data_IF_996272645275
#
_entry.id   IF_996272645275
#
_cell.length_a   1.000
_cell.length_b   1.000
_cell.length_c   1.000
_cell.angle_alpha   90.00
_cell.angle_beta   90.00
_cell.angle_gamma   90.00
#
_symmetry.space_group_name_H-M   'P 1'
#
loop_
_entity.id
_entity.type
_entity.pdbx_description
1 polymer ?
#
# COMPACT_ATOMS: atom_id res chain seq x y z
N UNK A 1 -13.70 13.42 -12.87
CA UNK A 1 -13.85 12.99 -14.05
C UNK A 1 -14.28 11.63 -13.99
N UNK A 2 -15.30 10.69 -14.40
CA UNK A 2 -16.33 10.04 -14.39
C UNK A 2 -14.52 8.59 -14.67
N UNK A 3 -14.43 8.09 -13.69
CA UNK A 3 -13.41 7.09 -14.12
C UNK A 3 -14.49 5.56 -14.64
N UNK A 4 -14.33 5.35 -15.63
CA UNK A 4 -15.64 4.03 -16.76
C UNK A 4 -15.03 2.57 -15.67
N UNK A 5 -15.56 2.31 -15.27
CA UNK A 5 -15.46 0.80 -14.14
C UNK A 5 -15.14 -0.32 -15.21
N UNK A 6 -14.01 -0.63 -14.74
CA UNK A 6 -13.53 -1.98 -15.67
C UNK A 6 -13.83 -3.24 -14.98
N UNK A 7 -14.46 -4.06 -16.02
CA UNK A 7 -14.74 -5.00 -15.01
C UNK A 7 -14.22 -6.66 -15.75
N UNK A 8 -13.13 -7.35 -15.08
CA UNK A 8 -12.78 -8.60 -15.50
C UNK A 8 -13.91 -9.55 -14.93
N UNK A 9 -14.01 -10.75 -15.76
CA UNK A 9 -15.11 -11.73 -15.56
C UNK A 9 -14.30 -13.10 -15.68
N UNK A 10 -14.60 -14.28 -15.33
CA UNK A 10 -14.18 -15.81 -15.80
C UNK A 10 -13.64 -15.57 -17.45
N UNK A 11 -13.78 -14.80 -18.49
CA UNK A 11 -13.92 -15.27 -19.69
C UNK A 11 -12.57 -14.21 -20.00
N UNK A 12 -12.62 -13.17 -19.33
CA UNK A 12 -11.38 -11.92 -20.15
C UNK A 12 -10.35 -11.93 -18.86
N UNK A 13 -10.67 -12.52 -17.95
CA UNK A 13 -9.52 -12.58 -16.85
C UNK A 13 -8.14 -12.88 -17.23
N UNK A 14 -7.80 -13.75 -17.83
CA UNK A 14 -7.08 -14.61 -18.41
C UNK A 14 -5.98 -13.43 -19.32
N UNK A 15 -7.04 -12.51 -20.18
CA UNK A 15 -5.79 -11.48 -20.49
C UNK A 15 -4.63 -10.41 -19.98
N UNK A 16 -5.16 -10.56 -17.99
CA UNK A 16 -4.13 -10.29 -17.33
C UNK A 16 -2.88 -11.25 -16.53
N UNK A 17 -3.34 -12.58 -17.49
CA UNK A 17 -2.23 -13.75 -16.18
C UNK A 17 -1.61 -14.39 -17.69
N UNK A 18 -0.09 -13.23 -17.15
CA UNK A 18 1.05 -13.60 -18.42
C UNK A 18 1.59 -14.80 -17.80
N UNK A 19 2.70 -15.81 -18.20
CA UNK A 19 3.40 -16.66 -17.50
C UNK A 19 4.06 -15.65 -16.35
N UNK A 20 4.32 -16.57 -15.46
CA UNK A 20 5.04 -16.02 -14.76
C UNK A 20 5.09 -14.37 -13.17
N UNK A 21 3.06 -14.67 -13.85
CA UNK A 21 2.73 -13.52 -12.85
C UNK A 21 2.32 -13.54 -11.85
N UNK A 22 3.00 -13.13 -10.75
CA UNK A 22 2.50 -13.61 -9.18
C UNK A 22 1.35 -12.36 -9.03
N UNK A 23 1.62 -10.96 -9.50
CA UNK A 23 0.66 -10.28 -8.73
C UNK A 23 -0.06 -9.30 -10.27
N UNK A 24 -1.09 -9.00 -9.51
CA UNK A 24 -1.72 -7.98 -10.74
C UNK A 24 -2.27 -6.74 -9.68
N UNK A 25 -1.32 -5.56 -10.27
CA UNK A 25 -2.10 -4.06 -9.85
C UNK A 25 -2.87 -4.11 -10.53
N UNK A 26 -3.97 -3.65 -9.79
CA UNK A 26 -5.61 -3.28 -10.17
C UNK A 26 -5.38 -1.55 -9.99
N UNK A 27 -5.92 -1.07 -11.19
CA UNK A 27 -6.51 0.57 -9.94
C UNK A 27 -7.93 0.19 -9.40
N UNK A 28 -8.25 1.54 -9.00
CA UNK A 28 -9.56 1.43 -8.35
C UNK A 28 -10.76 1.49 -9.03
N UNK A 29 -10.86 1.63 -9.94
CA UNK A 29 -11.73 1.66 -11.14
C UNK A 29 -11.98 0.01 -11.63
N UNK A 30 -11.29 -0.80 -11.53
CA UNK A 30 -11.32 -2.37 -12.02
C UNK A 30 -12.03 -2.72 -11.08
N UNK A 31 -13.32 -4.17 -11.33
CA UNK A 31 -13.90 -4.87 -10.56
C UNK A 31 -13.66 -6.60 -10.69
N UNK A 32 -13.26 -7.00 -10.15
CA UNK A 32 -13.25 -8.74 -10.50
C UNK A 32 -14.47 -9.55 -10.29
N UNK A 33 -15.30 -10.00 -10.84
CA UNK A 33 -16.01 -10.90 -10.30
C UNK A 33 -15.56 -12.12 -9.45
N UNK A 34 -16.67 -12.64 -8.51
CA UNK A 34 -16.42 -13.92 -7.63
C UNK A 34 -15.11 -14.91 -8.23
N UNK A 35 -15.44 -15.03 -10.00
CA UNK A 35 -15.30 -16.32 -10.04
C UNK A 35 -14.18 -15.97 -11.17
N UNK A 36 -13.63 -14.39 -11.56
CA UNK A 36 -12.50 -14.49 -11.44
C UNK A 36 -11.43 -14.24 -11.00
N UNK A 37 -11.59 -13.96 -9.89
CA UNK A 37 -10.94 -14.03 -8.59
C UNK A 37 -10.47 -15.53 -7.87
N UNK A 38 -11.48 -16.16 -8.13
CA UNK A 38 -11.53 -17.75 -7.57
C UNK A 38 -10.32 -18.21 -8.64
N UNK A 39 -10.14 -17.63 -10.14
CA UNK A 39 -9.38 -18.24 -11.14
C UNK A 39 -7.77 -17.71 -11.15
N UNK A 40 -8.02 -16.46 -10.52
CA UNK A 40 -6.47 -15.58 -10.30
C UNK A 40 -5.93 -16.06 -8.82
N UNK A 41 -6.75 -16.64 -7.96
CA UNK A 41 -6.43 -17.17 -6.17
C UNK A 41 -5.57 -18.74 -7.00
N UNK A 42 -6.22 -19.47 -7.81
CA UNK A 42 -6.16 -20.76 -7.74
C UNK A 42 -4.77 -20.69 -8.86
N UNK A 43 -4.41 -19.53 -9.23
CA UNK A 43 -2.91 -20.02 -10.17
C UNK A 43 -2.04 -19.24 -8.54
N UNK A 44 -2.06 -18.79 -7.57
CA UNK A 44 -1.54 -18.38 -6.64
C UNK A 44 -0.99 -16.67 -6.55
N UNK A 45 -1.92 -16.32 -7.55
CA UNK A 45 -1.52 -14.73 -8.27
C UNK A 45 -2.20 -13.72 -7.29
N UNK A 46 -1.44 -12.67 -6.60
CA UNK A 46 -2.53 -12.05 -5.91
C UNK A 46 -2.48 -10.42 -6.67
N UNK A 47 -3.55 -10.30 -6.10
CA UNK A 47 -4.04 -8.67 -6.49
C UNK A 47 -4.26 -7.67 -5.64
N UNK A 48 -3.21 -6.58 -5.72
CA UNK A 48 -3.03 -5.03 -5.17
C UNK A 48 -3.45 -4.54 -5.74
N UNK A 49 -4.58 -3.40 -5.15
CA UNK A 49 -5.24 -2.48 -5.82
C UNK A 49 -4.66 -1.18 -5.52
N UNK A 50 -4.17 -0.33 -6.59
CA UNK A 50 -3.48 0.66 -6.94
C UNK A 50 -4.25 1.92 -5.84
N UNK A 51 -3.85 1.71 -3.86
CA UNK A 51 -4.72 2.95 -3.13
C UNK A 51 -4.90 4.33 -4.00
N UNK A 52 -6.03 5.28 -3.84
CA UNK A 52 -6.16 6.49 -4.83
C UNK A 52 -5.63 6.79 -3.21
N UNK A 53 -4.54 7.89 -3.46
CA UNK A 53 -3.89 8.72 -2.62
C UNK A 53 -5.06 9.77 -2.83
N UNK A 54 -6.11 9.85 -2.29
CA UNK A 54 -7.16 10.78 -1.85
C UNK A 54 -6.18 11.98 -0.88
N UNK A 55 -6.13 13.39 -1.89
CA UNK A 55 -4.85 13.84 -1.07
C UNK A 55 -5.62 15.26 -0.19
N UNK A 56 -6.38 14.21 0.44
CA UNK A 56 -7.39 15.12 1.95
C UNK A 56 -7.36 13.94 2.91
N UNK A 57 -6.25 12.59 3.43
CA UNK A 57 -5.70 12.28 4.13
C UNK A 57 -4.80 11.95 4.50
N UNK A 58 -3.71 13.13 4.84
CA UNK A 58 -2.45 13.43 5.38
C UNK A 58 -1.80 12.38 5.59
N UNK A 59 -1.40 11.17 4.46
CA UNK A 59 -0.88 9.36 4.71
C UNK A 59 -0.27 9.05 3.62
N UNK A 60 0.97 10.24 3.04
CA UNK A 60 1.33 9.35 2.30
C UNK A 60 2.40 8.33 2.39
N UNK A 61 1.85 7.18 2.18
CA UNK A 61 2.87 5.35 2.25
C UNK A 61 3.61 5.43 0.96
N UNK A 62 4.05 6.20 0.46
CA UNK A 62 5.43 5.69 -0.14
C UNK A 62 5.76 4.67 0.66
N UNK A 63 5.97 3.40 0.32
CA UNK A 63 7.27 2.07 0.92
C UNK A 63 8.53 2.81 0.76
N UNK A 64 8.74 3.51 1.56
CA UNK A 64 9.80 4.03 1.68
C UNK A 64 10.36 3.27 3.22
N UNK A 65 11.18 2.10 3.09
CA UNK A 65 11.67 1.91 4.83
C UNK A 65 11.45 2.58 5.45
N UNK A 66 12.07 4.29 5.27
CA UNK A 66 12.35 5.24 6.39
C UNK A 66 10.89 5.90 7.06
N UNK A 67 9.60 5.54 6.32
CA UNK A 67 8.23 5.99 6.45
C UNK A 67 8.04 5.23 7.04
N UNK A 68 8.40 4.00 7.05
CA UNK A 68 7.37 2.77 8.69
C UNK A 68 8.12 2.56 9.50
N UNK A 69 9.52 2.92 9.43
CA UNK A 69 10.22 3.29 10.77
C UNK A 69 10.04 4.54 11.42
N UNK A 70 9.53 5.74 10.70
CA UNK A 70 9.26 7.30 11.07
C UNK A 70 7.85 6.49 11.71
N UNK A 71 7.38 5.90 11.43
CA UNK A 71 5.64 5.50 12.19
C UNK A 71 5.72 4.70 12.89
N UNK A 72 6.32 3.95 12.98
CA UNK A 72 6.37 3.00 14.24
C UNK A 72 7.40 3.64 15.63
N UNK A 73 8.53 4.26 15.30
CA UNK A 73 8.93 5.80 16.34
C UNK A 73 8.46 6.63 16.61
N UNK A 74 7.44 7.07 15.97
CA UNK A 74 6.34 8.12 16.35
C UNK A 74 5.34 7.59 17.19
N UNK A 75 4.68 6.25 16.74
CA UNK A 75 4.13 4.98 17.48
C UNK A 75 4.70 4.78 19.67
N UNK A 76 5.58 4.55 19.15
CA UNK A 76 6.77 4.07 20.02
C UNK A 76 6.58 5.83 21.32
N UNK A 77 6.86 6.88 20.91
CA UNK A 77 7.28 8.06 21.37
C UNK A 77 6.08 8.31 22.30
N UNK A 78 5.09 8.38 21.07
CA UNK A 78 3.75 9.22 21.63
C UNK A 78 2.76 7.76 22.00
N UNK A 79 2.40 6.79 21.89
CA UNK A 79 1.31 5.69 22.63
C UNK A 79 2.20 5.11 23.97
N UNK A 80 3.63 4.67 23.40
CA UNK A 80 4.40 4.56 24.72
C UNK A 80 4.79 5.02 25.81
N UNK A 81 5.61 6.39 25.28
CA UNK A 81 6.25 7.21 26.06
C UNK A 81 6.01 8.44 26.66
N UNK A 82 4.76 8.54 26.07
CA UNK A 82 3.67 9.62 26.41
C UNK A 82 4.27 11.19 25.68
N UNK A 83 5.40 10.99 25.50
CA UNK A 83 6.17 12.00 24.45
C UNK A 83 5.12 12.83 23.46
N UNK A 84 4.83 13.77 23.54
CA UNK A 84 3.96 14.67 22.73
C UNK A 84 4.82 16.12 21.89
N UNK A 85 6.11 16.44 22.44
CA UNK A 85 6.90 17.47 22.51
C UNK A 85 7.33 16.96 20.74
N UNK A 86 6.39 18.10 20.19
CA UNK A 86 7.41 17.81 18.56
C UNK A 86 8.28 17.66 18.21
N UNK A 87 9.33 19.00 19.02
CA UNK A 87 10.94 18.98 18.78
C UNK A 87 11.63 18.18 19.10
N UNK A 88 11.15 17.49 20.23
CA UNK A 88 12.02 15.96 20.65
C UNK A 88 11.54 14.77 19.60
N UNK A 89 10.30 14.92 19.25
CA UNK A 89 9.90 13.46 18.33
C UNK A 89 10.81 13.63 16.89
N UNK A 90 10.74 14.80 15.90
CA UNK A 90 11.60 14.62 15.35
C UNK A 90 12.98 14.55 15.57
N UNK A 91 13.63 15.29 16.31
CA UNK A 91 15.32 15.18 16.71
C UNK A 91 15.53 13.69 16.89
N UNK A 92 14.59 12.86 17.71
CA UNK A 92 14.37 11.18 17.45
C UNK A 92 14.20 10.40 16.17
N UNK A 93 13.43 11.05 15.53
CA UNK A 93 13.26 10.47 14.35
C UNK A 93 14.47 10.90 13.35
N UNK A 94 15.03 11.92 13.36
CA UNK A 94 16.63 12.08 12.52
C UNK A 94 17.85 11.43 12.90
N UNK A 95 18.12 11.36 14.18
CA UNK A 95 18.48 10.14 14.50
C UNK A 95 18.49 8.79 14.61
N UNK A 96 17.17 8.48 14.41
CA UNK A 96 16.89 6.86 14.31
C UNK A 96 17.20 6.71 12.72
N UNK A 97 16.58 7.70 11.93
CA UNK A 97 17.12 7.33 10.21
C UNK A 97 18.54 7.65 9.64
N UNK A 98 19.29 8.42 10.26
CA UNK A 98 20.67 8.43 10.52
C UNK A 98 21.12 7.19 10.85
N UNK A 99 21.19 6.80 11.86
CA UNK A 99 21.69 5.03 12.15
C UNK A 99 21.27 4.30 11.46
N UNK A 100 20.06 4.07 10.72
CA UNK A 100 19.02 3.08 9.39
C UNK A 100 19.80 3.25 8.36
N UNK A 101 20.03 4.04 7.87
CA UNK A 101 20.64 4.75 6.17
C UNK A 101 22.31 4.35 5.92
N UNK A 102 22.48 3.69 7.19
CA UNK A 102 24.31 3.40 6.83
C UNK A 102 24.86 3.49 5.10
#
# INVERSE_FOLDING_TARGET
>A
MNKNKILYNSQNVYDLIKDNTEIIEADNNVIFTPSAMDIIKSKGIKIVYKKYIADNCGCSYVKDDSTEIVKQTIKILVNKLNITDEKIIKKVITEVLNRVNL
#
